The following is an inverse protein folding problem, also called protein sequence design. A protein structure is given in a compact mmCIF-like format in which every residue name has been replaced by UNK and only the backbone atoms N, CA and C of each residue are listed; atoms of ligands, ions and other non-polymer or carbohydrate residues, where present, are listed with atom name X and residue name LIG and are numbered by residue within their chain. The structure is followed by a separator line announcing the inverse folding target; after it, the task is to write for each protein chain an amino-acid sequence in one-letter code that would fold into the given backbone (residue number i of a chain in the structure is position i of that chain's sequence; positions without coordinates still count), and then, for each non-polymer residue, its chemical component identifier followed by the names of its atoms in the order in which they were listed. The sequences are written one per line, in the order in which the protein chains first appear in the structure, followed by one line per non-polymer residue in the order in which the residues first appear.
data_IF_014716028155
#
_entry.id   IF_014716028155
#
_cell.length_a   1.000
_cell.length_b   1.000
_cell.length_c   1.000
_cell.angle_alpha   90.00
_cell.angle_beta   90.00
_cell.angle_gamma   90.00
#
_symmetry.space_group_name_H-M   'P 1'
#
loop_
_entity.id
_entity.type
_entity.pdbx_description
1 polymer ?
#
# COMPACT_ATOMS: atom_id res chain seq x y z
N UNK A 1 -15.26 34.72 27.83
CA UNK A 1 -14.15 35.36 27.38
C UNK A 1 -13.60 34.45 26.21
N UNK A 2 -13.86 34.53 25.49
CA UNK A 2 -12.90 34.10 24.24
C UNK A 2 -11.29 34.36 23.91
N UNK A 3 -10.33 33.50 24.37
CA UNK A 3 -9.36 34.12 24.31
C UNK A 3 -8.94 34.39 22.85
N UNK A 4 -8.37 35.46 22.17
CA UNK A 4 -7.80 36.29 21.03
C UNK A 4 -6.88 35.39 20.55
N UNK A 5 -7.56 35.01 19.19
CA UNK A 5 -6.85 33.76 18.06
C UNK A 5 -5.20 34.02 18.09
N UNK A 6 -4.80 35.12 18.42
CA UNK A 6 -3.51 34.64 18.48
C UNK A 6 -2.94 34.09 19.85
N UNK A 7 -3.40 33.77 21.17
CA UNK A 7 -3.44 33.19 21.49
C UNK A 7 -3.96 31.81 22.10
N UNK A 8 -4.63 31.75 21.16
CA UNK A 8 -5.21 30.11 20.64
C UNK A 8 -4.42 29.50 19.66
N UNK A 9 -3.31 30.45 19.05
CA UNK A 9 -2.13 29.86 17.87
C UNK A 9 -1.10 29.44 19.00
N UNK A 10 -0.66 30.15 19.77
CA UNK A 10 0.68 29.73 20.76
C UNK A 10 0.41 28.82 21.90
N UNK A 11 -0.93 28.73 22.21
CA UNK A 11 -1.03 27.33 22.59
C UNK A 11 -1.05 26.64 22.19
N UNK A 12 -1.59 26.19 20.92
CA UNK A 12 -1.44 25.23 20.33
C UNK A 12 -0.03 24.70 19.84
N UNK A 13 0.89 25.85 19.52
CA UNK A 13 1.97 24.93 19.21
C UNK A 13 3.02 24.74 20.46
N UNK A 14 2.47 25.12 21.56
CA UNK A 14 3.33 24.50 22.93
C UNK A 14 2.90 23.35 23.27
N UNK A 15 1.38 23.31 22.87
CA UNK A 15 0.79 21.75 22.61
C UNK A 15 1.98 20.71 21.87
N UNK A 16 1.47 21.10 20.57
CA UNK A 16 2.36 20.10 19.63
C UNK A 16 3.68 19.94 20.03
N UNK A 17 4.90 20.97 20.28
CA UNK A 17 6.04 21.26 20.93
C UNK A 17 5.95 20.19 21.77
N UNK A 18 5.37 20.20 22.88
CA UNK A 18 5.21 19.08 23.76
C UNK A 18 4.81 17.75 23.66
N UNK A 19 4.01 17.37 22.86
CA UNK A 19 3.17 16.00 22.17
C UNK A 19 4.44 15.84 21.30
N UNK A 20 5.05 16.23 20.67
CA UNK A 20 6.49 15.88 19.65
C UNK A 20 7.78 15.89 20.57
N UNK A 21 7.47 16.41 21.09
CA UNK A 21 8.98 15.94 22.32
C UNK A 21 8.66 14.65 22.89
N UNK A 22 7.16 13.90 23.12
CA UNK A 22 6.77 12.82 24.11
C UNK A 22 6.92 11.74 22.87
N UNK A 23 6.74 11.79 21.60
CA UNK A 23 6.41 10.90 20.14
C UNK A 23 7.68 10.00 20.70
N UNK A 24 8.08 8.81 20.64
CA UNK A 24 8.74 8.02 20.81
C UNK A 24 9.49 7.66 19.38
N UNK A 25 9.54 8.14 18.46
CA UNK A 25 10.13 8.23 17.13
C UNK A 25 11.06 8.47 16.87
N UNK A 26 12.29 8.50 17.65
CA UNK A 26 13.25 8.62 17.19
C UNK A 26 13.82 7.90 15.34
N UNK A 27 14.31 8.82 14.42
CA UNK A 27 14.47 8.28 13.51
C UNK A 27 15.89 7.69 13.81
N UNK A 28 15.88 6.25 14.29
CA UNK A 28 17.91 5.43 14.16
C UNK A 28 18.27 5.44 12.93
N UNK A 29 18.94 6.27 12.28
CA UNK A 29 19.69 5.90 11.37
C UNK A 29 20.41 5.00 11.06
N UNK A 30 20.93 4.43 11.72
CA UNK A 30 21.17 2.80 11.56
C UNK A 30 20.49 2.25 11.24
N UNK A 31 18.98 1.92 12.10
CA UNK A 31 17.77 0.74 11.51
C UNK A 31 17.88 1.56 9.87
N UNK A 32 17.15 2.63 9.47
CA UNK A 32 17.09 3.34 8.33
C UNK A 32 18.54 3.06 7.62
N UNK A 33 19.49 2.94 7.55
CA UNK A 33 20.66 2.31 6.64
C UNK A 33 20.49 0.54 6.17
N UNK A 34 20.26 0.28 7.50
CA UNK A 34 20.03 -1.25 7.17
C UNK A 34 19.66 -1.33 6.20
N UNK A 35 17.59 -1.16 6.58
CA UNK A 35 16.32 -1.31 5.60
C UNK A 35 16.90 -0.59 4.05
N UNK A 36 17.86 0.49 3.83
CA UNK A 36 18.54 1.19 2.69
C UNK A 36 19.26 0.45 1.82
N UNK A 37 20.08 -0.72 2.59
CA UNK A 37 21.10 -1.63 2.48
C UNK A 37 20.04 -2.87 1.64
N UNK A 38 19.31 -3.30 1.98
CA UNK A 38 18.22 -4.25 1.80
C UNK A 38 17.81 -3.92 0.47
N UNK A 39 17.06 -2.91 0.55
CA UNK A 39 16.38 -2.40 -0.67
C UNK A 39 17.47 -2.56 -1.88
N UNK A 40 18.35 -2.17 -1.69
CA UNK A 40 19.71 -1.70 -2.40
C UNK A 40 20.14 -2.74 -2.81
N UNK A 41 20.19 -4.08 -2.19
CA UNK A 41 20.51 -5.42 -2.59
C UNK A 41 19.55 -6.06 -3.78
N UNK A 42 18.08 -5.87 -2.93
CA UNK A 42 17.01 -6.40 -3.75
C UNK A 42 16.76 -5.45 -5.19
N UNK A 43 16.95 -4.04 -5.36
CA UNK A 43 17.66 -3.68 -6.87
C UNK A 43 18.31 -4.16 -7.62
N UNK A 44 19.69 -4.37 -7.19
CA UNK A 44 20.98 -4.77 -7.46
C UNK A 44 20.72 -5.95 -8.04
N UNK A 45 19.73 -7.29 -7.48
CA UNK A 45 20.09 -8.80 -7.61
C UNK A 45 18.69 -8.79 -8.71
N UNK A 46 17.79 -7.62 -8.57
CA UNK A 46 16.62 -7.88 -9.73
C UNK A 46 17.58 -7.25 -11.02
N UNK A 47 18.26 -6.12 -11.37
CA UNK A 47 18.57 -5.32 -12.45
C UNK A 47 19.68 -6.92 -12.91
N UNK A 48 20.40 -7.59 -12.33
CA UNK A 48 21.14 -8.56 -12.82
C UNK A 48 20.37 -9.57 -13.32
N UNK A 49 19.16 -9.62 -12.27
CA UNK A 49 18.69 -10.90 -13.24
C UNK A 49 17.62 -10.57 -14.60
N UNK A 50 17.36 -9.39 -14.92
CA UNK A 50 16.63 -8.54 -16.20
C UNK A 50 17.82 -8.76 -17.01
N UNK A 51 19.08 -8.66 -17.04
CA UNK A 51 20.44 -8.60 -17.89
C UNK A 51 20.80 -10.35 -18.26
N UNK A 52 20.53 -11.38 -16.99
CA UNK A 52 20.73 -12.48 -16.98
C UNK A 52 19.54 -13.75 -18.00
N UNK A 53 18.31 -13.42 -17.32
CA UNK A 53 17.24 -14.43 -17.61
C UNK A 53 15.78 -13.47 -17.48
N UNK A 54 15.67 -12.55 -18.49
CA UNK A 54 14.53 -11.36 -18.15
C UNK A 54 13.14 -12.40 -17.67
N UNK A 55 13.12 -13.21 -18.20
CA UNK A 55 11.81 -14.38 -18.49
C UNK A 55 11.36 -14.55 -16.60
N UNK A 56 12.76 -14.89 -16.01
CA UNK A 56 12.70 -15.43 -14.40
C UNK A 56 12.55 -13.95 -13.59
N UNK A 57 13.10 -13.04 -14.01
CA UNK A 57 13.03 -11.58 -13.42
C UNK A 57 11.64 -11.20 -13.18
N UNK A 58 11.07 -11.11 -14.38
CA UNK A 58 9.47 -10.25 -14.08
C UNK A 58 8.75 -11.68 -13.45
N UNK A 59 8.41 -13.07 -13.71
CA UNK A 59 7.90 -14.36 -12.98
C UNK A 59 8.63 -13.85 -11.29
N UNK A 60 9.17 -13.39 -10.93
CA UNK A 60 9.85 -13.23 -9.50
C UNK A 60 9.23 -12.17 -9.08
N UNK A 61 9.20 -11.41 -9.73
CA UNK A 61 8.53 -10.20 -9.67
C UNK A 61 6.77 -9.65 -9.22
N UNK A 62 6.56 -10.71 -10.32
CA UNK A 62 4.86 -10.87 -10.17
C UNK A 62 4.58 -11.92 -9.01
N UNK A 63 5.49 -12.94 -8.59
CA UNK A 63 5.10 -13.77 -7.34
C UNK A 63 5.37 -12.60 -6.19
N UNK A 64 6.06 -12.03 -6.01
CA UNK A 64 6.37 -11.00 -5.14
C UNK A 64 5.29 -9.43 -5.18
N UNK A 65 4.81 -8.97 -6.12
CA UNK A 65 3.93 -8.49 -6.27
C UNK A 65 2.35 -8.57 -5.83
N UNK A 66 2.40 -9.94 -6.02
CA UNK A 66 0.98 -10.50 -5.70
C UNK A 66 1.05 -10.88 -4.17
N UNK A 67 2.12 -11.18 -3.79
CA UNK A 67 1.83 -11.94 -2.24
C UNK A 67 1.99 -10.76 -1.42
N UNK A 68 2.69 -9.71 -1.74
CA UNK A 68 2.69 -8.91 -0.33
C UNK A 68 1.38 -7.61 -0.97
N UNK A 69 0.62 -7.95 -1.87
CA UNK A 69 -0.45 -6.99 -2.73
C UNK A 69 -2.08 -7.86 -1.46
N UNK A 70 -1.68 -9.17 -2.19
CA UNK A 70 -2.46 -10.22 -1.27
C UNK A 70 -2.44 -10.11 0.26
N UNK A 71 -1.15 -9.89 0.73
CA UNK A 71 -1.06 -9.83 2.38
C UNK A 71 -1.87 -8.19 2.74
N UNK A 72 -1.64 -7.07 2.19
CA UNK A 72 -2.37 -6.07 2.02
C UNK A 72 -3.88 -5.49 2.10
N UNK A 73 -4.17 -6.58 1.09
CA UNK A 73 -5.68 -6.79 0.88
C UNK A 73 -6.31 -7.33 2.20
N UNK A 74 -5.83 -8.40 2.37
CA UNK A 74 -6.13 -9.06 3.53
C UNK A 74 -6.59 -8.23 4.71
N UNK A 75 -5.75 -7.40 4.85
CA UNK A 75 -5.16 -7.00 6.12
C UNK A 75 -6.35 -5.62 6.11
N UNK A 76 -6.85 -5.40 4.70
CA UNK A 76 -8.08 -4.50 4.55
C UNK A 76 -9.38 -5.23 5.12
N UNK A 77 -9.87 -6.06 4.19
CA UNK A 77 -10.97 -6.99 4.61
C UNK A 77 -10.95 -7.57 5.98
N UNK A 78 -9.98 -7.75 6.63
CA UNK A 78 -9.64 -8.54 8.16
C UNK A 78 -10.43 -7.15 9.22
N UNK A 79 -9.93 -5.86 8.63
CA UNK A 79 -10.15 -4.58 9.02
C UNK A 79 -11.58 -4.07 9.23
N UNK A 80 -11.77 -4.36 8.24
CA UNK A 80 -13.36 -4.64 7.46
C UNK A 80 -14.30 -5.10 8.30
N UNK A 81 -13.76 -6.49 8.39
CA UNK A 81 -14.59 -7.84 9.21
C UNK A 81 -14.76 -7.27 10.76
N UNK A 82 -13.78 -7.13 11.23
CA UNK A 82 -13.70 -6.75 12.85
C UNK A 82 -14.41 -5.42 13.18
N UNK A 83 -14.66 -4.28 11.92
CA UNK A 83 -15.33 -2.87 12.56
C UNK A 83 -16.80 -3.45 12.14
N UNK A 84 -17.16 -3.91 11.67
CA UNK A 84 -18.43 -4.39 11.10
C UNK A 84 -19.36 -5.21 12.26
N UNK A 85 -18.17 -6.12 13.07
CA UNK A 85 -19.03 -7.28 13.99
C UNK A 85 -18.62 -6.29 15.07
N UNK A 86 -18.35 -4.81 15.34
CA UNK A 86 -18.07 -4.07 16.51
C UNK A 86 -17.13 -4.70 17.57
N UNK A 87 -15.94 -5.48 16.46
CA UNK A 87 -15.10 -6.58 17.97
C UNK A 87 -14.28 -5.62 18.55
N UNK A 88 -14.47 -5.16 19.64
CA UNK A 88 -13.85 -4.30 20.71
C UNK A 88 -12.46 -4.71 21.38
N UNK A 89 -12.40 -6.16 21.12
CA UNK A 89 -11.08 -7.00 21.51
C UNK A 89 -10.13 -6.57 20.25
N UNK A 90 -10.14 -6.68 19.62
CA UNK A 90 -9.12 -6.20 18.24
C UNK A 90 -8.33 -4.88 17.85
N UNK A 91 -8.30 -4.39 19.14
CA UNK A 91 -7.28 -2.96 19.56
C UNK A 91 -5.97 -3.10 18.86
N UNK A 92 -5.01 -4.38 19.19
CA UNK A 92 -3.82 -4.29 18.44
C UNK A 92 -3.93 -4.82 17.25
N UNK A 93 -4.73 -5.86 16.96
CA UNK A 93 -4.93 -6.50 15.70
C UNK A 93 -5.13 -5.33 14.28
N UNK A 94 -5.88 -4.05 14.94
CA UNK A 94 -6.63 -3.18 13.69
C UNK A 94 -4.90 -2.25 13.41
N UNK A 95 -4.17 -1.59 14.39
CA UNK A 95 -3.20 -1.49 14.33
C UNK A 95 -2.15 -2.02 13.58
N UNK A 96 -2.31 -3.31 13.17
CA UNK A 96 -1.26 -4.56 12.76
C UNK A 96 -1.75 -4.59 10.72
N UNK A 97 -3.29 -4.46 10.49
CA UNK A 97 -3.81 -4.72 9.64
C UNK A 97 -3.79 -2.82 9.12
N UNK A 98 -4.11 -1.59 9.86
CA UNK A 98 -3.46 -0.33 9.44
C UNK A 98 -2.38 -0.50 8.62
N UNK A 99 -1.12 -0.76 9.36
CA UNK A 99 0.42 -0.73 8.71
C UNK A 99 0.16 -1.47 7.79
N UNK A 100 -0.18 -2.27 7.59
CA UNK A 100 -0.04 -3.50 6.49
C UNK A 100 -0.72 -2.53 5.13
N UNK A 101 -2.13 -2.21 5.46
CA UNK A 101 -2.62 -1.20 4.65
C UNK A 101 -1.86 0.07 4.18
N UNK A 102 -1.14 0.33 5.00
CA UNK A 102 -0.09 1.38 4.11
C UNK A 102 0.72 1.14 2.90
N UNK A 103 0.82 -0.56 2.65
CA UNK A 103 1.72 -0.97 1.78
C UNK A 103 0.58 -0.67 -0.02
N UNK A 104 -0.48 -0.70 -0.09
CA UNK A 104 -1.45 -0.15 -0.67
C UNK A 104 -1.16 0.21 -1.84
N UNK A 105 -0.44 1.73 -1.50
CA UNK A 105 -0.02 2.57 -2.52
C UNK A 105 1.11 2.10 -3.44
N UNK A 106 2.28 1.74 -2.77
CA UNK A 106 3.34 1.00 -3.36
C UNK A 106 3.36 -0.32 -3.87
N UNK A 107 1.99 -1.39 -3.70
CA UNK A 107 1.78 -2.10 -3.88
C UNK A 107 1.20 -2.14 -5.82
N UNK A 108 -0.07 -0.79 -5.67
CA UNK A 108 -0.56 -0.38 -6.91
C UNK A 108 0.62 -0.23 -7.92
N UNK A 109 1.61 0.91 -7.09
CA UNK A 109 2.57 1.26 -8.30
C UNK A 109 3.09 0.20 -8.78
N UNK A 110 3.79 -0.71 -8.42
CA UNK A 110 4.50 -2.11 -8.14
C UNK A 110 3.55 -2.88 -9.54
N UNK A 111 2.44 -2.86 -8.98
CA UNK A 111 1.41 -3.97 -10.01
C UNK A 111 1.17 -2.80 -11.72
N UNK A 112 1.30 -1.60 -11.23
CA UNK A 112 1.51 -0.43 -12.72
C UNK A 112 2.63 -1.05 -13.41
N UNK A 113 3.45 -1.11 -12.68
CA UNK A 113 4.73 -1.11 -13.17
C UNK A 113 4.66 -2.80 -13.95
N UNK A 114 4.29 -3.96 -13.11
CA UNK A 114 4.16 -5.15 -13.70
C UNK A 114 2.88 -5.27 -14.74
N UNK A 115 1.87 -4.80 -15.16
CA UNK A 115 1.19 -4.77 -16.04
C UNK A 115 1.64 -3.96 -17.53
N UNK A 116 2.20 -2.61 -17.48
CA UNK A 116 3.20 -2.12 -18.30
C UNK A 116 4.72 -2.67 -18.94
N UNK A 117 5.16 -2.98 -17.89
CA UNK A 117 6.59 -3.86 -18.48
C UNK A 117 6.68 -5.61 -18.54
N UNK A 118 5.82 -6.16 -17.43
CA UNK A 118 6.11 -7.56 -17.60
C UNK A 118 4.97 -7.99 -18.43
N UNK A 119 3.74 -7.50 -19.12
CA UNK A 119 2.79 -8.46 -19.36
C UNK A 119 2.87 -9.21 -20.19
N UNK A 120 3.90 -9.51 -21.35
CA UNK A 120 4.35 -10.65 -22.40
C UNK A 120 4.74 -11.55 -21.60
N UNK A 121 5.53 -11.31 -20.30
CA UNK A 121 6.34 -12.15 -20.12
C UNK A 121 5.77 -13.41 -19.45
N UNK A 122 4.90 -12.70 -18.65
CA UNK A 122 4.32 -13.75 -17.41
C UNK A 122 3.03 -14.73 -17.97
N UNK A 123 2.33 -14.35 -18.96
CA UNK A 123 0.77 -14.30 -19.21
C UNK A 123 1.21 -14.73 -20.65
N UNK A 124 1.04 -16.26 -20.92
CA UNK A 124 1.00 -16.68 -21.99
C UNK A 124 0.07 -16.60 -22.64
N UNK A 125 -1.06 -16.44 -22.65
CA UNK A 125 -2.32 -16.29 -23.57
C UNK A 125 -2.18 -14.68 -24.30
N UNK A 126 -1.32 -13.98 -23.66
CA UNK A 126 -1.03 -12.34 -24.44
C UNK A 126 -0.91 -13.11 -26.19
N UNK A 127 -0.15 -14.01 -26.52
CA UNK A 127 0.07 -14.37 -27.40
C UNK A 127 -0.55 -15.23 -28.48
N UNK A 128 -1.45 -16.31 -27.63
CA UNK A 128 -2.70 -16.79 -28.21
C UNK A 128 -3.81 -16.77 -27.40
N UNK A 129 -5.14 -15.90 -27.41
CA UNK A 129 -6.53 -15.73 -26.97
C UNK A 129 -7.31 -16.64 -27.56
N UNK A 130 -8.20 -17.68 -26.67
CA UNK A 130 -8.84 -18.96 -27.01
C UNK A 130 -10.22 -18.03 -27.42
N UNK A 131 -11.14 -17.83 -28.39
CA UNK A 131 -12.28 -17.44 -28.98
C UNK A 131 -13.24 -16.79 -28.33
N UNK A 132 -13.59 -18.19 -27.29
CA UNK A 132 -14.08 -18.40 -25.99
C UNK A 132 -14.11 -17.63 -25.03
N UNK A 133 -12.57 -17.56 -24.69
CA UNK A 133 -12.18 -16.48 -23.69
C UNK A 133 -11.62 -14.95 -23.67
N UNK A 134 -11.69 -14.54 -25.49
CA UNK A 134 -11.56 -12.67 -25.50
C UNK A 134 -12.41 -12.04 -24.87
N UNK A 135 -13.43 -12.52 -24.84
CA UNK A 135 -13.95 -11.06 -23.85
C UNK A 135 -13.46 -10.48 -22.32
N UNK A 136 -13.32 -12.02 -21.76
CA UNK A 136 -12.75 -11.36 -20.46
C UNK A 136 -11.09 -11.55 -20.59
N UNK A 137 -10.27 -12.09 -21.24
CA UNK A 137 -8.56 -12.09 -21.74
C UNK A 137 -8.63 -11.10 -22.90
N UNK A 138 -9.08 -9.74 -22.35
CA UNK A 138 -8.62 -8.40 -22.72
C UNK A 138 -7.59 -8.32 -22.16
N UNK A 139 -6.57 -7.35 -23.21
CA UNK A 139 -5.48 -7.17 -22.41
C UNK A 139 -6.22 -5.54 -21.82
N UNK A 140 -6.50 -4.65 -22.46
CA UNK A 140 -7.51 -3.19 -22.13
C UNK A 140 -8.28 -3.39 -21.49
N UNK A 141 -9.47 -4.46 -21.06
CA UNK A 141 -9.91 -4.80 -20.05
C UNK A 141 -8.96 -5.45 -18.70
N UNK A 142 -7.79 -6.07 -18.72
CA UNK A 142 -7.25 -6.64 -17.76
C UNK A 142 -6.63 -5.13 -16.69
N UNK A 143 -6.08 -4.25 -17.81
CA UNK A 143 -5.81 -3.01 -17.18
C UNK A 143 -7.02 -2.18 -16.32
N UNK A 144 -7.78 -1.93 -16.94
CA UNK A 144 -9.20 -1.57 -16.64
C UNK A 144 -9.17 -2.21 -14.89
N UNK A 145 -9.85 -3.57 -15.08
CA UNK A 145 -10.60 -4.05 -13.82
C UNK A 145 -9.24 -4.03 -12.74
N UNK A 146 -7.93 -4.00 -13.17
CA UNK A 146 -6.74 -4.30 -12.14
C UNK A 146 -6.64 -3.14 -11.91
N UNK A 147 -6.43 -1.99 -12.50
CA UNK A 147 -6.40 -0.43 -11.83
C UNK A 147 -7.32 0.39 -11.38
N UNK A 148 -8.55 0.29 -11.65
CA UNK A 148 -9.62 0.61 -11.20
C UNK A 148 -10.04 -0.14 -9.45
N UNK A 149 -9.91 -1.50 -9.55
CA UNK A 149 -10.10 -2.11 -8.58
C UNK A 149 -9.16 -1.68 -7.65
N UNK A 150 -7.67 -1.53 -7.64
CA UNK A 150 -6.50 -1.21 -6.56
C UNK A 150 -6.84 0.27 -6.51
N UNK A 151 -7.43 0.98 -7.41
CA UNK A 151 -7.31 2.61 -7.52
C UNK A 151 -8.44 3.20 -6.65
N UNK A 152 -9.67 2.73 -6.44
CA UNK A 152 -10.74 2.74 -5.08
C UNK A 152 -10.18 2.02 -4.06
N UNK A 153 -9.90 1.07 -4.56
CA UNK A 153 -9.45 0.42 -2.95
C UNK A 153 -8.54 1.41 -1.88
N UNK A 154 -7.25 2.05 -2.55
CA UNK A 154 -6.29 3.09 -2.09
C UNK A 154 -6.61 4.46 -2.15
N UNK A 155 -8.06 5.09 -2.61
CA UNK A 155 -8.89 5.98 -2.86
C UNK A 155 -9.94 5.96 -1.71
N UNK A 156 -10.13 4.85 -1.19
CA UNK A 156 -10.90 4.48 -0.02
C UNK A 156 -10.35 4.68 1.59
N UNK A 157 -8.73 4.38 1.81
CA UNK A 157 -7.74 4.07 2.51
C UNK A 157 -7.18 5.46 2.60
N UNK A 158 -6.75 6.21 1.95
CA UNK A 158 -6.47 7.59 1.85
C UNK A 158 -7.55 8.94 2.09
N UNK A 159 -8.87 8.54 2.37
CA UNK A 159 -9.74 9.57 2.97
C UNK A 159 -9.52 10.02 4.51
N UNK A 160 -9.08 11.41 4.10
CA UNK A 160 -8.90 11.83 5.79
C UNK A 160 -10.10 11.64 6.22
N UNK A 161 -10.95 11.08 8.01
CA UNK A 161 -11.66 11.00 8.43
C UNK A 161 -12.08 12.57 9.09
N UNK A 162 -12.66 13.27 8.13
CA UNK A 162 -13.04 14.75 8.52
C UNK A 162 -13.56 14.44 9.98
N UNK A 163 -13.18 14.96 11.21
CA UNK A 163 -13.35 14.88 12.35
C UNK A 163 -15.51 15.06 12.83
N UNK A 164 -15.74 13.62 13.39
CA UNK A 164 -16.58 13.67 14.65
C UNK A 164 -16.65 14.37 15.55
N UNK A 165 -16.19 15.13 15.77
CA UNK A 165 -16.52 15.99 17.09
C UNK A 165 -18.01 16.28 17.16
N UNK A 166 -18.20 16.51 18.59
CA UNK A 166 -19.33 16.18 18.81
C UNK A 166 -20.58 15.26 18.74
N UNK A 167 -20.71 14.51 19.85
CA UNK A 167 -21.73 14.12 20.57
C UNK A 167 -21.52 14.08 22.28
N UNK A 168 -22.46 14.71 22.91
CA UNK A 168 -22.31 14.94 24.33
C UNK A 168 -22.12 14.34 24.93
#
# INVERSE_FOLDING_TARGET
MTAHPAEQAALREEILKDIAGKLPVIPNARKRMIWGACVAIGVLSFAFLLFSQPQRAWGAYAINTIYWLGIAQGAVVLACAIRLANGRWAGPIMRIAESLSAFLPFGYLLMVILLIAGIWTYLPWVKHVEPRQAPYLNVPFLYARTLIGLGLLWRTTSRPSSSRSTRS
#
